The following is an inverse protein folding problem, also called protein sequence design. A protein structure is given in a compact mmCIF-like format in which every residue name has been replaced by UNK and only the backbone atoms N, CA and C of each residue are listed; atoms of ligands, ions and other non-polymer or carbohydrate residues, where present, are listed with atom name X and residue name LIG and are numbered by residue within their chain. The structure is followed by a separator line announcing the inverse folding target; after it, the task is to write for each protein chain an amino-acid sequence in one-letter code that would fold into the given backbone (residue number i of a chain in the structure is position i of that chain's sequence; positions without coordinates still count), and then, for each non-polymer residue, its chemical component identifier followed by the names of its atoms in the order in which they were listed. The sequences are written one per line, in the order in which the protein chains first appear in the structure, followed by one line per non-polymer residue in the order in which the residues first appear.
data_IF_218011193778
#
_entry.id   IF_218011193778
#
_cell.length_a   1.000
_cell.length_b   1.000
_cell.length_c   1.000
_cell.angle_alpha   90.00
_cell.angle_beta   90.00
_cell.angle_gamma   90.00
#
_symmetry.space_group_name_H-M   'P 1'
#
loop_
_entity.id
_entity.type
_entity.pdbx_description
1 polymer ?
#
# COMPACT_ATOMS: atom_id res chain seq x y z
N UNK A 1 -15.48 9.14 -2.44
CA UNK A 1 -15.11 8.71 -3.66
C UNK A 1 -13.82 8.97 -4.02
N UNK A 2 -12.69 8.11 -4.24
CA UNK A 2 -11.31 8.06 -4.37
C UNK A 2 -11.35 7.93 -5.70
N UNK A 3 -9.96 7.65 -6.40
CA UNK A 3 -9.07 7.31 -7.61
C UNK A 3 -8.43 6.42 -7.08
N UNK A 4 -8.10 5.23 -7.62
CA UNK A 4 -6.76 4.59 -7.45
C UNK A 4 -6.14 4.43 -8.51
N UNK A 5 -4.77 4.54 -8.72
CA UNK A 5 -3.88 4.20 -9.76
C UNK A 5 -3.26 3.24 -9.32
N UNK A 6 -3.04 1.57 -10.45
CA UNK A 6 -2.83 0.74 -10.38
C UNK A 6 -1.49 0.47 -10.78
N UNK A 7 -0.17 0.91 -10.69
CA UNK A 7 0.91 0.55 -11.84
C UNK A 7 2.02 -0.86 -10.97
N UNK A 8 1.47 -2.03 -11.63
CA UNK A 8 2.25 -3.36 -11.01
C UNK A 8 3.91 -2.83 -11.14
N UNK A 9 4.07 -2.14 -13.05
CA UNK A 9 5.11 -2.38 -13.47
C UNK A 9 6.39 -0.79 -12.92
N UNK A 10 6.01 -0.27 -12.48
CA UNK A 10 6.41 0.82 -11.77
C UNK A 10 7.66 0.52 -11.30
N UNK A 11 8.40 -0.66 -10.57
CA UNK A 11 9.35 -1.24 -9.78
C UNK A 11 10.33 -1.15 -11.39
N UNK A 12 9.82 -2.34 -12.26
CA UNK A 12 10.12 -2.58 -13.54
C UNK A 12 10.81 -1.18 -14.55
N UNK A 13 10.05 -0.52 -14.29
CA UNK A 13 9.92 1.00 -15.58
C UNK A 13 11.30 1.55 -14.60
N UNK A 14 11.40 1.77 -13.48
CA UNK A 14 12.32 2.41 -12.21
C UNK A 14 14.07 1.71 -13.06
N UNK A 15 13.61 -0.12 -12.74
CA UNK A 15 15.13 -0.51 -13.09
C UNK A 15 15.48 -0.53 -14.63
N UNK A 16 14.43 -0.41 -15.42
CA UNK A 16 14.76 -0.66 -16.50
C UNK A 16 14.75 -2.36 -16.84
N UNK A 17 13.89 -3.14 -16.48
CA UNK A 17 13.76 -4.59 -16.42
C UNK A 17 12.64 -4.94 -17.00
N UNK A 18 11.72 -3.81 -17.55
CA UNK A 18 10.90 -4.34 -18.51
C UNK A 18 11.23 -5.67 -19.64
N UNK A 19 10.62 -6.27 -19.96
CA UNK A 19 11.14 -6.89 -21.20
C UNK A 19 10.19 -6.27 -22.93
N UNK A 20 11.33 -6.33 -23.74
CA UNK A 20 10.85 -5.72 -24.22
C UNK A 20 10.01 -6.30 -26.05
N UNK A 21 9.25 -6.16 -27.20
CA UNK A 21 9.21 -7.17 -28.02
C UNK A 21 9.36 -8.46 -28.51
N UNK A 22 10.55 -8.36 -28.17
CA UNK A 22 11.29 -9.47 -29.08
C UNK A 22 12.08 -10.63 -27.80
N UNK A 23 11.83 -9.99 -26.75
CA UNK A 23 11.97 -10.93 -25.25
C UNK A 23 13.70 -10.79 -25.05
N UNK A 24 14.26 -9.83 -25.99
CA UNK A 24 15.84 -10.23 -25.81
C UNK A 24 16.26 -8.93 -25.37
N UNK A 25 15.50 -7.59 -25.82
CA UNK A 25 15.75 -6.58 -25.47
C UNK A 25 15.24 -5.89 -24.09
N UNK A 26 16.19 -5.10 -23.22
CA UNK A 26 15.08 -4.51 -21.75
C UNK A 26 14.53 -3.25 -22.44
N UNK A 27 13.42 -2.78 -21.86
CA UNK A 27 13.42 -1.67 -21.80
C UNK A 27 14.47 -0.46 -21.08
N UNK A 28 15.17 0.32 -21.19
CA UNK A 28 15.81 1.74 -20.78
C UNK A 28 15.17 2.12 -19.12
N UNK A 29 15.67 2.06 -17.91
CA UNK A 29 15.32 2.43 -17.22
C UNK A 29 14.76 4.20 -17.41
N UNK A 30 13.49 4.72 -16.79
CA UNK A 30 13.18 5.98 -17.06
C UNK A 30 13.44 6.65 -15.72
N UNK A 31 13.71 7.35 -16.07
CA UNK A 31 14.99 8.83 -14.43
C UNK A 31 13.49 8.56 -13.54
N UNK A 32 13.22 8.78 -12.40
CA UNK A 32 12.63 8.99 -11.51
C UNK A 32 11.99 10.08 -11.51
N UNK A 33 12.81 11.56 -11.56
CA UNK A 33 12.30 12.48 -11.24
C UNK A 33 11.15 12.47 -12.53
N UNK A 34 11.54 11.75 -14.13
CA UNK A 34 10.38 11.78 -15.29
C UNK A 34 9.42 11.23 -14.74
N UNK A 35 9.46 9.81 -14.25
CA UNK A 35 7.86 8.94 -13.39
C UNK A 35 7.41 9.89 -12.84
N UNK A 36 8.36 10.82 -11.85
CA UNK A 36 7.54 11.66 -10.36
C UNK A 36 6.51 12.99 -11.29
N UNK A 37 6.79 13.48 -12.48
CA UNK A 37 6.54 14.28 -13.00
C UNK A 37 4.77 13.84 -14.05
N UNK A 38 5.69 12.79 -14.45
CA UNK A 38 4.67 12.15 -15.09
C UNK A 38 3.07 12.02 -14.18
N UNK A 39 3.41 10.79 -12.80
CA UNK A 39 2.30 10.61 -12.06
C UNK A 39 1.39 11.85 -11.59
N UNK A 40 2.65 12.95 -11.24
CA UNK A 40 1.94 13.97 -10.52
C UNK A 40 1.23 14.92 -11.88
N UNK A 41 1.15 15.04 -12.97
CA UNK A 41 0.89 15.37 -14.26
C UNK A 41 -0.96 14.87 -14.18
N UNK A 42 -0.72 13.60 -14.26
CA UNK A 42 -1.54 12.57 -13.93
C UNK A 42 -2.88 12.39 -13.23
N UNK A 43 -2.28 13.12 -11.66
CA UNK A 43 -2.86 13.12 -10.58
C UNK A 43 -3.77 14.74 -10.51
N UNK A 44 -2.89 15.85 -11.21
CA UNK A 44 -3.55 17.23 -11.17
C UNK A 44 -4.91 17.10 -12.26
N UNK A 45 -4.64 15.96 -12.96
CA UNK A 45 -6.03 16.21 -14.03
C UNK A 45 -7.27 15.49 -13.58
N UNK A 46 -7.37 14.44 -12.27
CA UNK A 46 -7.89 14.00 -11.41
C UNK A 46 -8.46 15.11 -10.67
N UNK A 47 -10.01 15.23 -10.54
CA UNK A 47 -10.56 16.23 -9.69
C UNK A 47 -11.17 15.44 -8.26
N UNK A 48 -10.51 14.24 -8.02
CA UNK A 48 -10.76 13.51 -7.09
C UNK A 48 -9.70 12.96 -6.16
N UNK A 49 -9.81 13.07 -4.81
CA UNK A 49 -8.40 12.49 -4.36
C UNK A 49 -8.07 11.38 -4.80
N UNK A 50 -6.52 11.21 -5.05
CA UNK A 50 -5.70 9.96 -5.64
C UNK A 50 -5.28 8.90 -4.94
N UNK A 51 -5.61 7.55 -4.54
CA UNK A 51 -4.79 6.24 -4.05
C UNK A 51 -3.63 6.36 -5.01
N UNK A 52 -2.58 5.34 -4.58
CA UNK A 52 -1.51 4.99 -5.66
C UNK A 52 -1.14 3.78 -5.00
N UNK A 53 -1.12 2.60 -5.69
CA UNK A 53 -0.53 1.24 -5.17
C UNK A 53 0.71 0.86 -6.66
N UNK A 54 1.45 -0.16 -6.15
CA UNK A 54 2.16 -0.70 -6.74
C UNK A 54 2.06 -2.72 -6.18
N UNK A 55 1.42 -3.07 -7.12
CA UNK A 55 0.98 -4.81 -6.88
C UNK A 55 2.27 -5.58 -6.66
N UNK A 56 3.59 -5.31 -7.64
CA UNK A 56 4.78 -6.21 -7.76
C UNK A 56 5.39 -6.03 -6.59
N UNK A 57 6.43 -7.09 -6.24
CA UNK A 57 7.33 -6.93 -5.20
C UNK A 57 8.40 -6.16 -5.03
N UNK A 58 8.80 -4.85 -4.31
CA UNK A 58 9.27 -4.77 -3.82
C UNK A 58 9.19 -2.89 -4.71
N UNK A 59 7.93 -2.37 -4.35
CA UNK A 59 6.89 -0.97 -4.56
C UNK A 59 7.90 -0.34 -4.19
N UNK A 60 8.33 0.78 -5.20
CA UNK A 60 8.96 1.85 -4.72
C UNK A 60 8.53 3.17 -3.78
N UNK A 61 8.37 2.50 -2.52
CA UNK A 61 7.57 3.95 -1.67
C UNK A 61 8.27 4.97 -1.57
N UNK A 62 9.52 5.07 -1.44
CA UNK A 62 9.68 6.52 -1.26
C UNK A 62 9.24 7.39 -2.66
N UNK A 63 9.70 7.03 -4.18
CA UNK A 63 8.61 7.85 -5.22
C UNK A 63 7.39 7.83 -4.91
N UNK A 64 6.66 6.90 -4.10
CA UNK A 64 5.16 7.05 -4.47
C UNK A 64 5.02 8.13 -3.16
N UNK A 65 5.80 8.00 -1.99
CA UNK A 65 5.40 8.86 -0.56
C UNK A 65 5.19 10.23 -1.39
N UNK A 66 6.13 11.11 -2.20
CA UNK A 66 6.86 12.50 -3.08
C UNK A 66 5.24 12.83 -4.29
N UNK A 67 5.38 11.53 -4.49
CA UNK A 67 3.48 11.83 -6.01
C UNK A 67 2.70 12.76 -4.88
N UNK A 68 1.96 13.21 -5.62
CA UNK A 68 0.67 14.17 -5.08
C UNK A 68 -0.55 13.70 -4.62
N UNK A 69 -0.16 11.86 -4.54
CA UNK A 69 -1.58 11.76 -4.21
C UNK A 69 -1.73 11.39 -2.31
N UNK A 70 -2.88 11.22 -2.58
CA UNK A 70 -3.36 11.62 -0.46
C UNK A 70 -3.09 10.31 -0.04
N UNK A 71 -3.03 8.82 -0.67
CA UNK A 71 -2.69 8.02 -0.33
C UNK A 71 -1.75 7.62 -1.16
N UNK A 72 -1.35 6.47 -0.42
CA UNK A 72 -0.15 5.24 -0.60
C UNK A 72 -0.53 3.87 -0.40
N UNK A 73 -0.75 2.70 -1.10
CA UNK A 73 -1.42 1.32 -0.99
C UNK A 73 -0.18 0.52 -0.71
N UNK A 74 0.88 -0.33 -0.18
CA UNK A 74 1.20 -1.08 -0.23
C UNK A 74 0.90 -2.47 0.95
N UNK A 75 1.27 -3.83 0.39
CA UNK A 75 1.55 -5.01 0.87
C UNK A 75 2.10 -4.94 2.16
N UNK A 76 1.75 -5.30 3.65
CA UNK A 76 2.77 -5.30 4.76
C UNK A 76 3.78 -6.67 4.61
N UNK A 77 3.09 -7.59 4.24
CA UNK A 77 3.93 -8.71 4.44
C UNK A 77 5.39 -8.55 3.02
N UNK A 78 5.22 -7.38 2.56
CA UNK A 78 6.70 -6.92 1.53
C UNK A 78 7.50 -6.28 1.99
N UNK A 79 7.12 -5.09 3.16
CA UNK A 79 7.93 -4.15 3.74
C UNK A 79 8.73 -4.63 4.39
N UNK A 80 10.67 -3.98 4.26
CA UNK A 80 11.70 -3.96 4.30
C UNK A 80 11.96 -2.77 5.11
N UNK A 81 12.92 -3.20 6.05
CA UNK A 81 13.41 -2.63 7.03
C UNK A 81 13.76 -1.23 6.24
N UNK A 82 14.13 -1.19 4.92
CA UNK A 82 14.50 0.20 4.05
C UNK A 82 13.62 0.92 3.61
N UNK A 83 12.24 0.46 3.58
CA UNK A 83 11.36 1.01 3.60
C UNK A 83 10.60 2.08 4.69
N UNK A 84 11.18 1.68 6.05
CA UNK A 84 10.85 2.52 7.12
C UNK A 84 10.71 3.90 6.99
N UNK A 85 12.27 4.88 6.33
CA UNK A 85 12.02 5.49 6.36
C UNK A 85 11.15 6.44 5.74
N UNK A 86 10.89 6.11 4.40
CA UNK A 86 9.98 6.44 3.55
C UNK A 86 8.56 6.91 3.93
N UNK A 87 8.02 5.33 4.20
CA UNK A 87 6.57 5.32 5.48
C UNK A 87 6.67 6.23 6.45
N UNK A 88 7.71 6.18 7.06
CA UNK A 88 7.35 7.78 8.44
C UNK A 88 7.35 9.20 7.49
N UNK A 89 7.83 9.22 6.58
CA UNK A 89 8.05 10.27 6.12
C UNK A 89 7.03 10.93 5.47
N UNK A 90 5.93 9.90 4.78
CA UNK A 90 4.73 9.24 4.17
C UNK A 90 3.77 10.12 5.22
N UNK A 91 3.44 9.50 6.52
CA UNK A 91 2.92 9.74 7.06
C UNK A 91 2.99 11.05 8.10
N UNK A 92 4.48 11.60 8.18
CA UNK A 92 4.90 13.34 8.50
C UNK A 92 4.09 13.90 7.56
N UNK A 93 3.99 13.37 6.20
CA UNK A 93 3.51 14.67 5.32
C UNK A 93 1.80 14.24 5.57
N UNK A 94 1.41 13.87 5.87
CA UNK A 94 -0.16 13.79 6.64
C UNK A 94 -0.90 12.83 5.63
N UNK A 95 -0.22 12.06 4.73
CA UNK A 95 -0.55 11.06 3.84
C UNK A 95 -1.56 9.80 4.45
N UNK A 96 -2.19 9.31 3.93
CA UNK A 96 -2.71 7.91 4.60
C UNK A 96 -2.11 6.94 3.58
N UNK A 97 -1.42 6.41 4.75
CA UNK A 97 -1.06 5.18 4.19
C UNK A 97 -2.40 3.98 4.14
N UNK A 98 -2.48 3.06 3.23
CA UNK A 98 -3.34 1.87 3.31
C UNK A 98 -2.69 0.49 3.22
N UNK A 99 -2.80 0.01 3.89
CA UNK A 99 -2.37 -1.12 4.34
C UNK A 99 -2.47 -2.56 4.35
N UNK A 100 -2.05 -3.11 3.39
CA UNK A 100 -2.53 -4.51 2.50
C UNK A 100 -2.01 -5.79 3.87
N UNK A 101 -3.04 -5.87 4.95
CA UNK A 101 -3.10 -6.85 5.72
C UNK A 101 -3.39 -7.90 5.95
N UNK A 102 -4.85 -7.92 5.01
CA UNK A 102 -5.62 -9.32 5.51
C UNK A 102 -4.66 -10.17 3.88
N UNK A 103 -5.31 -11.30 4.20
CA UNK A 103 -5.12 -12.44 2.84
C UNK A 103 -5.87 -12.01 1.72
N UNK A 104 -5.50 -12.08 0.65
CA UNK A 104 -6.28 -11.77 -0.34
C UNK A 104 -7.19 -13.36 -1.04
N UNK A 105 -6.25 -14.26 -0.91
CA UNK A 105 -6.57 -15.68 -1.35
C UNK A 105 -7.23 -16.71 0.17
N UNK A 106 -7.63 -17.22 -0.15
CA UNK A 106 -8.26 -18.35 0.80
C UNK A 106 -7.20 -19.18 1.67
N UNK A 107 -7.04 -18.24 2.95
CA UNK A 107 -5.42 -19.00 3.45
C UNK A 107 -6.02 -20.79 4.01
N UNK A 108 -5.10 -21.57 4.20
CA UNK A 108 -5.26 -22.60 4.46
C UNK A 108 -6.09 -22.59 6.13
N UNK A 109 -5.67 -21.65 7.20
CA UNK A 109 -5.94 -21.57 8.43
C UNK A 109 -6.43 -19.52 8.27
N UNK A 110 -7.64 -19.77 8.38
CA UNK A 110 -8.36 -17.95 8.41
C UNK A 110 -7.52 -17.55 9.32
N UNK A 111 -6.99 -16.11 9.87
CA UNK A 111 -6.48 -15.40 10.07
C UNK A 111 -7.09 -14.83 11.40
N UNK A 112 -6.93 -14.48 12.58
CA UNK A 112 -7.98 -13.26 13.43
C UNK A 112 -7.65 -11.95 13.23
N UNK A 113 -8.46 -10.97 13.60
CA UNK A 113 -8.27 -9.91 13.01
C UNK A 113 -7.30 -9.29 13.58
N UNK A 114 -6.91 -9.76 15.13
CA UNK A 114 -5.25 -9.16 15.93
C UNK A 114 -4.25 -9.93 15.14
N UNK A 115 -4.32 -10.50 14.49
CA UNK A 115 -2.97 -11.22 13.54
C UNK A 115 -3.12 -10.51 12.05
N UNK A 116 -4.23 -9.54 11.76
CA UNK A 116 -4.05 -8.87 10.42
C UNK A 116 -3.83 -7.52 11.08
N UNK A 117 -3.91 -6.96 12.35
CA UNK A 117 -3.77 -5.46 12.99
C UNK A 117 -2.49 -5.46 13.28
N UNK A 118 -1.52 -6.76 13.92
CA UNK A 118 -0.36 -6.91 14.15
C UNK A 118 0.69 -5.87 13.45
N UNK A 119 0.90 -6.29 12.16
CA UNK A 119 1.82 -5.19 11.39
C UNK A 119 1.80 -4.23 11.16
N UNK A 120 0.60 -3.26 11.31
CA UNK A 120 0.11 -1.92 11.52
C UNK A 120 0.93 -1.40 12.42
N UNK A 121 0.04 -1.99 13.73
CA UNK A 121 0.97 -1.44 15.21
C UNK A 121 2.43 -1.86 15.25
N UNK A 122 2.80 -2.64 14.63
CA UNK A 122 4.41 -3.00 14.70
C UNK A 122 5.42 -1.81 14.34
N UNK A 123 4.54 -1.63 12.66
CA UNK A 123 5.10 -0.63 11.55
C UNK A 123 5.47 0.66 12.80
N UNK A 124 3.90 1.16 13.08
CA UNK A 124 3.94 2.62 13.86
C UNK A 124 4.92 2.18 15.15
N UNK A 125 4.81 1.66 15.93
CA UNK A 125 5.62 1.56 16.75
C UNK A 125 7.58 1.77 16.78
N UNK A 126 7.64 0.83 15.36
CA UNK A 126 8.89 0.54 14.62
C UNK A 126 9.21 2.36 14.69
N UNK A 127 7.98 2.87 13.91
CA UNK A 127 8.46 4.46 13.78
C UNK A 127 8.44 5.30 14.86
N UNK A 128 8.05 4.92 16.00
CA UNK A 128 8.00 5.71 16.62
C UNK A 128 6.81 6.82 16.80
N UNK A 129 6.16 6.44 16.26
CA UNK A 129 4.85 7.42 15.94
C UNK A 129 3.88 7.07 17.60
N UNK A 130 3.32 8.00 17.88
CA UNK A 130 1.75 7.78 18.70
C UNK A 130 0.64 6.94 17.88
N UNK A 131 0.09 5.67 19.13
CA UNK A 131 -0.57 4.91 18.07
C UNK A 131 -2.54 5.50 17.81
N UNK A 132 -2.39 7.01 17.88
CA UNK A 132 -3.41 7.64 17.44
C UNK A 132 -3.23 7.76 16.06
N UNK A 133 -2.17 7.71 15.05
CA UNK A 133 -1.83 7.41 14.03
C UNK A 133 -2.54 6.38 13.41
N UNK A 134 -2.74 5.69 14.12
CA UNK A 134 -3.26 3.69 13.25
C UNK A 134 -5.04 4.32 13.09
N UNK A 135 -5.63 5.15 13.77
CA UNK A 135 -6.68 5.49 13.33
C UNK A 135 -7.52 6.60 12.69
N UNK A 136 -5.87 7.80 12.43
CA UNK A 136 -6.68 8.61 11.50
C UNK A 136 -5.65 8.94 10.10
N UNK A 137 -4.22 7.87 9.85
CA UNK A 137 -3.65 7.82 9.09
C UNK A 137 -3.51 6.66 8.19
N UNK A 138 -3.69 5.28 8.94
CA UNK A 138 -3.93 3.91 8.37
C UNK A 138 -5.38 3.27 8.43
N UNK A 139 -5.01 3.39 6.75
CA UNK A 139 -6.73 2.30 6.42
C UNK A 139 -5.75 0.83 6.13
N UNK A 140 -6.69 -0.33 6.36
CA UNK A 140 -6.66 -1.38 5.63
C UNK A 140 -7.42 -2.17 5.18
N UNK A 141 -6.44 -2.92 4.04
CA UNK A 141 -7.08 -3.57 2.52
C UNK A 141 -6.97 -5.20 3.02
N UNK A 142 -7.74 -5.89 2.15
CA UNK A 142 -6.74 -7.25 1.50
C UNK A 142 -5.05 -7.03 0.98
N UNK A 143 -4.40 -7.79 0.93
CA UNK A 143 -3.01 -7.36 0.18
C UNK A 143 -3.22 -6.64 -1.11
N UNK A 144 -4.24 -7.65 -1.94
CA UNK A 144 -4.24 -7.50 -3.39
C UNK A 144 -6.16 -7.53 -3.48
N UNK A 145 -6.20 -7.69 -5.30
CA UNK A 145 -7.59 -7.95 -5.40
C UNK A 145 -8.41 -9.32 -4.96
N UNK A 146 -9.50 -9.69 -4.44
CA UNK A 146 -10.12 -10.27 -4.22
C UNK A 146 -10.74 -11.60 -5.26
N UNK A 147 -10.54 -10.89 -6.67
CA UNK A 147 -10.84 -11.84 -7.65
C UNK A 147 -10.48 -13.07 -7.96
N UNK A 148 -9.37 -13.65 -7.59
CA UNK A 148 -8.91 -14.94 -7.33
C UNK A 148 -9.72 -15.57 -6.00
N UNK A 149 -10.36 -15.11 -5.30
CA UNK A 149 -10.97 -15.62 -3.68
C UNK A 149 -12.39 -16.75 -3.98
N UNK A 150 -12.59 -17.10 -3.03
CA UNK A 150 -14.29 -17.91 -2.90
C UNK A 150 -15.17 -16.38 -2.44
N UNK A 151 -15.70 -16.71 -3.00
CA UNK A 151 -17.16 -15.93 -2.18
C UNK A 151 -17.11 -15.96 -1.14
N UNK A 152 -17.21 -16.84 -0.09
CA UNK A 152 -17.18 -16.97 1.46
C UNK A 152 -16.09 -15.83 1.58
N UNK A 153 -14.52 -16.36 1.13
CA UNK A 153 -13.57 -15.92 2.15
C UNK A 153 -13.55 -14.25 1.52
N UNK A 154 -14.06 -13.84 0.03
CA UNK A 154 -13.98 -12.35 -0.26
C UNK A 154 -14.37 -11.89 1.00
N UNK A 155 -16.02 -12.03 1.52
CA UNK A 155 -16.86 -11.72 2.53
C UNK A 155 -16.36 -11.65 3.76
N UNK A 156 -14.95 -12.58 4.33
CA UNK A 156 -14.45 -12.78 5.37
C UNK A 156 -13.44 -12.07 5.52
N UNK A 157 -12.60 -11.95 4.75
CA UNK A 157 -11.21 -10.77 4.16
C UNK A 157 -12.09 -9.16 3.95
N UNK A 158 -12.93 -9.30 3.62
CA UNK A 158 -13.56 -7.18 4.13
C UNK A 158 -14.46 -7.31 5.42
N UNK A 159 -14.57 -8.33 5.64
CA UNK A 159 -15.04 -8.29 7.26
C UNK A 159 -13.98 -8.00 8.44
N UNK A 160 -13.14 -8.84 8.44
CA UNK A 160 -11.40 -8.54 8.85
C UNK A 160 -11.23 -7.29 8.48
N UNK A 161 -11.11 -6.48 7.42
CA UNK A 161 -10.45 -5.34 7.48
C UNK A 161 -11.22 -4.30 8.24
N UNK A 162 -12.83 -4.36 8.23
CA UNK A 162 -13.62 -3.73 8.96
C UNK A 162 -12.97 -3.79 10.67
N UNK A 163 -13.12 -5.04 10.84
CA UNK A 163 -12.46 -5.59 12.35
C UNK A 163 -11.22 -4.59 12.97
N UNK A 164 -10.01 -4.88 11.60
CA UNK A 164 -9.56 -4.44 12.11
C UNK A 164 -8.90 -2.28 12.25
N UNK A 165 -9.57 -2.04 10.89
CA UNK A 165 -10.07 -0.66 11.28
C UNK A 165 -10.97 -0.32 12.52
N UNK A 166 -11.96 -1.04 13.14
CA UNK A 166 -12.57 -0.24 14.65
C UNK A 166 -11.73 -0.66 15.27
N UNK A 167 -10.96 -1.60 15.86
CA UNK A 167 -10.06 -1.75 16.90
C UNK A 167 -8.86 -0.63 16.83
N UNK A 168 -8.15 -0.06 15.41
CA UNK A 168 -7.24 1.13 15.18
C UNK A 168 -8.10 2.49 15.96
N UNK A 169 -9.45 2.51 15.54
CA UNK A 169 -10.24 3.73 15.55
C UNK A 169 -10.83 3.61 17.20
N UNK A 170 -10.87 2.54 18.22
CA UNK A 170 -11.58 2.92 19.28
C UNK A 170 -10.42 2.43 20.47
N UNK A 171 -9.20 1.53 20.42
CA UNK A 171 -8.54 0.96 21.20
C UNK A 171 -7.56 0.88 20.45
N UNK A 172 -6.46 2.22 20.18
CA UNK A 172 -5.30 1.71 19.72
C UNK A 172 -4.17 1.69 20.24
N UNK A 173 -4.34 2.45 21.72
CA UNK A 173 -3.13 2.24 22.81
C UNK A 173 -3.07 0.62 23.08
N UNK A 174 -4.08 -0.33 23.47
CA UNK A 174 -4.51 -1.19 23.63
C UNK A 174 -3.83 -2.24 22.85
N UNK A 175 -3.70 -2.18 21.47
CA UNK A 175 -3.53 -3.37 20.54
C UNK A 175 -2.13 -3.75 20.59
#
# INVERSE_FOLDING_TARGET
MVVQLDEPSLAAVLAGSLTGITGIDSVRAIPEPEVLDLLDSLIDTIALPVAVHCCDGGAPVDLLRRTRAVAVAVDAHELRRTDLDALGELLQAGKTLVLGSVPSATPDRPPLWRECAEPGVKLVDSLGFDRSILASQVSVTPSCGLAGSTPEWARRATALTHEVVAAYRDAPESL
#
